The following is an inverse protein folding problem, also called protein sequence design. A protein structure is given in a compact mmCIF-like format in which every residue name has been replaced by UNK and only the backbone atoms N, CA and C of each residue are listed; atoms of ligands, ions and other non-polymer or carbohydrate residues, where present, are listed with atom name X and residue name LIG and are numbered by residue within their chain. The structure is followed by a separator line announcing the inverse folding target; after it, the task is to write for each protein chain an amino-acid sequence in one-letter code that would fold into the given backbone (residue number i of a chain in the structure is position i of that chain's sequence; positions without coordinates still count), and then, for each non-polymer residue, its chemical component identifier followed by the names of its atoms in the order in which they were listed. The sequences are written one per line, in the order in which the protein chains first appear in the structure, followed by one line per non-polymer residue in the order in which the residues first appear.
data_IF_427693687673
#
_entry.id   IF_427693687673
#
_cell.length_a   1.000
_cell.length_b   1.000
_cell.length_c   1.000
_cell.angle_alpha   90.00
_cell.angle_beta   90.00
_cell.angle_gamma   90.00
#
_symmetry.space_group_name_H-M   'P 1'
#
loop_
_entity.id
_entity.type
_entity.pdbx_description
1 polymer ?
#
# COMPACT_ATOMS: atom_id res chain seq x y z
N UNK A 1 9.61 14.38 -2.87
CA UNK A 1 8.37 14.14 -3.73
C UNK A 1 7.58 13.86 -2.75
N UNK A 2 6.46 14.38 -2.05
CA UNK A 2 5.33 13.71 -1.17
C UNK A 2 5.07 11.88 -1.53
N UNK A 3 4.71 11.75 -2.72
CA UNK A 3 4.13 10.70 -3.14
C UNK A 3 5.09 9.40 -2.84
N UNK A 4 6.76 9.49 -3.51
CA UNK A 4 7.55 8.98 -2.86
C UNK A 4 7.63 8.78 -1.54
N UNK A 5 7.71 9.15 -0.25
CA UNK A 5 7.32 9.25 1.15
C UNK A 5 5.84 8.49 1.49
N UNK A 6 5.17 8.24 0.40
CA UNK A 6 3.86 8.09 1.18
C UNK A 6 3.81 6.47 0.27
N UNK A 7 4.43 6.38 -0.58
CA UNK A 7 4.60 5.02 -1.45
C UNK A 7 5.81 4.19 0.14
N UNK A 8 6.88 4.60 0.30
CA UNK A 8 7.69 4.38 1.19
C UNK A 8 6.92 3.85 2.26
N UNK A 9 6.00 5.03 3.28
CA UNK A 9 4.95 4.24 4.07
C UNK A 9 4.27 3.15 4.35
N UNK A 10 3.68 3.01 2.85
CA UNK A 10 3.12 2.03 2.37
C UNK A 10 3.55 0.84 2.27
N UNK A 11 4.71 0.88 1.85
CA UNK A 11 6.09 -0.52 1.84
C UNK A 11 6.19 -0.95 3.15
N UNK A 12 6.53 0.40 4.19
CA UNK A 12 6.85 -0.13 5.30
C UNK A 12 6.15 -0.97 6.15
N UNK A 13 4.53 -0.40 5.81
CA UNK A 13 3.48 -0.60 6.77
C UNK A 13 3.29 -2.76 6.20
N UNK A 14 3.60 -2.54 4.60
CA UNK A 14 3.15 -3.78 4.28
C UNK A 14 4.83 -4.88 4.78
N UNK A 15 6.12 -4.77 5.18
CA UNK A 15 6.50 -5.03 5.88
C UNK A 15 6.47 -5.84 6.95
N UNK A 16 5.66 -4.32 7.96
CA UNK A 16 5.13 -4.70 9.32
C UNK A 16 4.43 -6.10 9.13
N UNK A 17 3.46 -5.52 8.05
CA UNK A 17 2.11 -7.02 8.39
C UNK A 17 3.17 -8.07 7.73
N UNK A 18 3.71 -7.98 6.86
CA UNK A 18 4.54 -9.65 6.43
C UNK A 18 5.56 -9.97 7.55
N UNK A 19 6.15 -9.34 8.78
CA UNK A 19 6.49 -9.69 10.02
C UNK A 19 5.65 -10.36 10.46
N UNK A 20 4.26 -9.92 11.03
CA UNK A 20 3.57 -10.47 11.89
C UNK A 20 2.66 -11.60 11.56
N UNK A 21 2.53 -11.39 10.12
CA UNK A 21 2.25 -12.83 9.73
C UNK A 21 3.29 -14.07 9.62
N UNK A 22 4.54 -13.54 9.83
CA UNK A 22 5.63 -15.23 10.15
C UNK A 22 5.64 -14.76 11.71
N UNK A 23 4.79 -14.30 12.48
CA UNK A 23 5.09 -14.76 13.90
C UNK A 23 3.77 -14.76 14.43
N UNK A 24 2.48 -15.50 13.64
CA UNK A 24 0.95 -15.63 13.92
C UNK A 24 1.37 -16.80 14.55
N UNK A 25 0.89 -17.16 15.83
CA UNK A 25 0.73 -18.26 16.39
C UNK A 25 -0.43 -18.98 16.43
N UNK A 26 -1.46 -18.33 15.18
CA UNK A 26 -3.03 -18.95 15.28
C UNK A 26 -3.45 -18.48 13.97
N UNK A 27 -4.09 -19.37 13.30
CA UNK A 27 -5.08 -19.00 11.88
C UNK A 27 -5.94 -17.93 12.24
N UNK A 28 -6.08 -16.88 13.17
CA UNK A 28 -6.87 -15.69 13.26
C UNK A 28 -6.12 -14.72 12.73
N UNK A 29 -4.49 -14.86 13.71
CA UNK A 29 -3.44 -13.69 13.28
C UNK A 29 -3.02 -13.76 12.04
N UNK A 30 -2.94 -15.28 11.71
CA UNK A 30 -2.83 -14.87 9.99
C UNK A 30 -3.35 -14.12 8.78
N UNK A 31 -4.68 -14.82 8.96
CA UNK A 31 -6.26 -13.84 8.82
C UNK A 31 -6.20 -12.61 8.62
N UNK A 32 -5.71 -12.20 9.84
CA UNK A 32 -5.45 -10.68 10.14
C UNK A 32 -4.69 -9.87 9.64
N UNK A 33 -3.59 -10.19 9.80
CA UNK A 33 -1.88 -10.33 8.91
C UNK A 33 -2.06 -10.29 7.32
N UNK A 34 -2.74 -10.85 6.95
CA UNK A 34 -3.00 -10.76 5.38
C UNK A 34 -4.26 -10.28 5.00
N UNK A 35 -5.33 -9.16 5.62
CA UNK A 35 -6.40 -8.77 5.69
C UNK A 35 -5.35 -7.25 5.60
N UNK A 36 -4.93 -7.38 6.57
CA UNK A 36 -4.07 -5.74 6.75
C UNK A 36 -2.85 -5.25 5.84
N UNK A 37 -2.09 -6.34 5.16
CA UNK A 37 -1.17 -6.30 4.10
C UNK A 37 -1.81 -6.12 3.12
N UNK A 38 -3.27 -6.23 2.37
CA UNK A 38 -4.19 -6.44 1.53
C UNK A 38 -4.28 -4.78 1.34
N UNK A 39 -4.72 -4.58 2.96
CA UNK A 39 -5.39 -2.81 3.04
C UNK A 39 -4.36 -1.99 2.08
N UNK A 40 -2.83 -2.21 3.11
CA UNK A 40 -2.17 -1.12 2.29
C UNK A 40 -1.47 -1.52 0.98
N UNK A 41 -1.60 -2.32 0.41
CA UNK A 41 -1.50 -3.09 -0.85
C UNK A 41 -2.11 -1.83 -2.17
N UNK A 42 -3.92 -1.91 -1.25
CA UNK A 42 -4.98 -1.50 -2.10
C UNK A 42 -4.60 0.28 -1.89
N UNK A 43 -4.60 0.60 -0.70
CA UNK A 43 -3.66 2.08 -0.64
C UNK A 43 -3.26 2.96 -1.52
N UNK A 44 -1.97 1.62 -1.56
CA UNK A 44 -0.80 1.82 -2.55
C UNK A 44 -1.06 1.95 -4.01
N UNK A 45 -1.71 0.82 -4.31
CA UNK A 45 -2.61 1.03 -5.41
C UNK A 45 -3.51 1.70 -5.91
N UNK A 46 -4.15 2.60 -5.29
CA UNK A 46 -4.95 3.51 -5.47
C UNK A 46 -4.15 4.98 -5.77
N UNK A 47 -3.24 4.95 -4.63
CA UNK A 47 -3.00 6.37 -4.99
C UNK A 47 -1.55 6.81 -5.78
N UNK A 48 -0.74 5.49 -6.57
CA UNK A 48 -0.21 5.47 -7.79
C UNK A 48 -1.05 5.58 -8.77
N UNK A 49 -2.23 5.23 -9.28
CA UNK A 49 -2.92 5.52 -10.21
C UNK A 49 -3.64 6.82 -9.80
N UNK A 50 -4.06 7.39 -8.67
CA UNK A 50 -4.26 9.19 -8.90
C UNK A 50 -3.53 9.95 -9.62
N UNK A 51 -2.24 9.64 -9.18
CA UNK A 51 -1.25 9.86 -9.75
C UNK A 51 -1.05 10.13 -11.15
N UNK A 52 -1.18 8.91 -11.21
CA UNK A 52 -0.95 8.38 -13.03
C UNK A 52 -2.23 9.59 -13.54
N UNK A 53 -3.61 9.43 -13.13
CA UNK A 53 -4.72 10.17 -13.91
C UNK A 53 -4.27 11.46 -13.93
N UNK A 54 -3.50 12.13 -12.43
CA UNK A 54 -2.62 13.60 -12.35
C UNK A 54 -1.90 13.71 -13.50
N UNK A 55 -1.02 13.61 -13.49
CA UNK A 55 -0.09 13.19 -15.21
C UNK A 55 -0.96 13.53 -16.44
N UNK A 56 -1.78 12.09 -16.86
CA UNK A 56 -2.88 12.62 -17.67
C UNK A 56 -3.29 13.80 -18.13
N UNK A 57 -3.91 13.69 -17.11
CA UNK A 57 -5.10 15.57 -17.40
C UNK A 57 -4.14 16.34 -17.56
N UNK A 58 -2.83 16.82 -16.87
CA UNK A 58 -2.07 17.64 -17.43
C UNK A 58 -1.68 17.51 -18.64
N UNK A 59 -1.45 16.34 -18.77
CA UNK A 59 -0.36 16.33 -20.44
C UNK A 59 -1.79 16.67 -21.47
N UNK A 60 -3.50 16.57 -21.04
CA UNK A 60 -4.61 16.66 -22.37
C UNK A 60 -5.03 17.82 -22.10
N UNK A 61 -4.96 19.07 -20.85
CA UNK A 61 -4.58 20.52 -21.08
C UNK A 61 -4.01 21.29 -21.46
N UNK A 62 -2.57 20.85 -22.07
CA UNK A 62 -1.93 21.94 -22.54
C UNK A 62 -1.76 21.84 -24.38
#
# INVERSE_FOLDING_TARGET
MELLKEIDSIIEEVKDEAGNLKTAESHVEEVEALKEMLEALMRGAHLVQEKIDQYNDRRYRS
#
